data_IF_034238056863
#
_entry.id   IF_034238056863
#
_cell.length_a   1.000
_cell.length_b   1.000
_cell.length_c   1.000
_cell.angle_alpha   90.00
_cell.angle_beta   90.00
_cell.angle_gamma   90.00
#
_symmetry.space_group_name_H-M   'P 1'
#
loop_
_entity.id
_entity.type
_entity.pdbx_description
1 polymer ?
#
# COMPACT_ATOMS: atom_id res chain seq x y z
N UNK A 1 -11.74 5.06 -28.60
CA UNK A 1 -12.22 5.50 -27.41
C UNK A 1 -12.36 4.81 -26.11
N UNK A 2 -10.62 3.79 -25.35
CA UNK A 2 -10.70 3.27 -24.81
C UNK A 2 -10.94 3.75 -23.28
N UNK A 3 -10.76 4.86 -23.12
CA UNK A 3 -10.18 5.59 -21.85
C UNK A 3 -11.58 5.94 -21.25
N UNK A 4 -12.57 6.57 -22.01
CA UNK A 4 -14.04 6.50 -20.77
C UNK A 4 -14.46 5.68 -20.21
N UNK A 5 -14.09 4.26 -20.98
CA UNK A 5 -14.60 3.00 -20.54
C UNK A 5 -13.83 2.43 -19.43
N UNK A 6 -12.56 2.98 -19.00
CA UNK A 6 -11.89 2.44 -17.91
C UNK A 6 -12.09 3.45 -16.75
N UNK A 7 -12.73 4.51 -16.86
CA UNK A 7 -13.03 5.48 -16.12
C UNK A 7 -14.92 5.12 -15.47
N UNK A 8 -15.64 4.84 -16.45
CA UNK A 8 -16.80 3.97 -15.66
C UNK A 8 -16.50 2.23 -15.14
N UNK A 9 -15.48 2.05 -15.10
CA UNK A 9 -14.97 0.33 -14.67
C UNK A 9 -14.53 0.94 -13.10
N UNK A 10 -13.72 2.12 -13.13
CA UNK A 10 -13.06 2.62 -11.69
C UNK A 10 -14.20 3.07 -11.17
N UNK A 11 -15.14 3.88 -11.25
CA UNK A 11 -16.07 4.22 -10.41
C UNK A 11 -16.76 3.34 -9.81
N UNK A 12 -17.26 2.27 -10.65
CA UNK A 12 -18.00 1.36 -10.31
C UNK A 12 -17.21 0.66 -9.30
N UNK A 13 -15.94 0.06 -9.43
CA UNK A 13 -14.87 -0.68 -8.51
C UNK A 13 -15.06 0.25 -7.32
N UNK A 14 -15.06 1.05 -6.86
CA UNK A 14 -15.26 2.38 -6.04
C UNK A 14 -16.32 2.18 -5.46
N UNK A 15 -17.21 2.34 -5.90
CA UNK A 15 -18.68 2.60 -5.24
C UNK A 15 -18.70 0.97 -4.34
N UNK A 16 -17.89 0.31 -5.34
CA UNK A 16 -18.68 -1.35 -4.75
C UNK A 16 -17.58 -1.35 -3.57
N UNK A 17 -16.21 -0.74 -3.45
CA UNK A 17 -15.55 -0.78 -2.77
C UNK A 17 -16.25 -0.28 -1.30
N UNK A 18 -16.67 0.98 -1.22
CA UNK A 18 -17.81 2.15 -0.34
C UNK A 18 -18.62 1.01 0.23
N UNK A 19 -19.24 0.12 -0.77
CA UNK A 19 -20.55 -0.50 0.16
C UNK A 19 -19.92 -1.39 0.44
N UNK A 20 -19.06 -2.30 0.59
CA UNK A 20 -18.28 -3.47 1.07
C UNK A 20 -17.85 -2.93 2.83
N UNK A 21 -17.14 -1.90 2.50
CA UNK A 21 -17.14 -1.15 3.48
C UNK A 21 -17.69 -1.00 4.44
N UNK A 22 -19.21 0.15 4.23
CA UNK A 22 -20.41 0.79 4.75
C UNK A 22 -20.95 -0.65 5.73
N UNK A 23 -21.12 -2.25 5.27
CA UNK A 23 -21.30 -3.50 5.44
C UNK A 23 -20.68 -4.29 6.03
N UNK A 24 -19.42 -3.58 6.03
CA UNK A 24 -18.28 -4.29 7.55
C UNK A 24 -17.39 -5.60 7.07
N UNK A 25 -17.52 -5.68 5.36
CA UNK A 25 -16.43 -6.16 4.96
C UNK A 25 -15.39 -5.69 4.31
N UNK A 26 -14.59 -5.49 5.29
CA UNK A 26 -13.22 -4.71 4.93
C UNK A 26 -12.01 -5.74 3.67
N UNK A 27 -12.15 -7.30 3.80
CA UNK A 27 -11.45 -7.42 3.13
C UNK A 27 -12.03 -7.67 1.54
N UNK A 28 -13.44 -7.40 1.39
CA UNK A 28 -13.91 -7.16 0.00
C UNK A 28 -13.79 -6.12 -0.26
N UNK A 29 -13.48 -4.93 0.45
CA UNK A 29 -13.71 -3.47 0.44
C UNK A 29 -12.55 -3.56 -0.71
N UNK A 30 -11.24 -3.63 0.80
CA UNK A 30 -9.82 -3.88 0.23
C UNK A 30 -9.90 -4.03 -1.26
N UNK A 31 -10.14 -5.63 -2.17
CA UNK A 31 -10.07 -6.19 -2.66
C UNK A 31 -10.59 -5.32 -4.11
N UNK A 32 -11.88 -4.90 -4.00
CA UNK A 32 -12.37 -4.01 -5.08
C UNK A 32 -12.13 -2.61 -4.82
N UNK A 33 -11.67 -1.85 -4.22
CA UNK A 33 -10.81 -0.64 -4.38
C UNK A 33 -9.32 -0.97 -5.26
N UNK A 34 -8.64 -1.65 -4.58
CA UNK A 34 -7.65 -2.57 -5.25
C UNK A 34 -7.87 -2.73 -7.10
N UNK A 35 -8.83 -3.51 -6.95
CA UNK A 35 -9.08 -3.70 -8.61
C UNK A 35 -9.52 -2.05 -9.28
N UNK A 36 -9.99 -0.99 -8.35
CA UNK A 36 -10.42 0.08 -8.90
C UNK A 36 -9.03 0.46 -9.62
N UNK A 37 -8.14 0.89 -8.63
CA UNK A 37 -6.68 1.53 -8.76
C UNK A 37 -6.14 0.87 -10.11
N UNK A 38 -6.27 -0.25 -9.98
CA UNK A 38 -5.58 -1.55 -11.21
C UNK A 38 -6.45 -0.87 -12.52
N UNK A 39 -7.29 -0.05 -12.53
CA UNK A 39 -7.48 0.16 -13.74
C UNK A 39 -6.38 1.16 -14.12
N UNK A 40 -5.52 2.24 -13.49
CA UNK A 40 -5.20 2.82 -13.92
C UNK A 40 -3.75 3.01 -14.44
N UNK A 41 -3.41 3.31 -15.94
CA UNK A 41 -2.13 2.83 -16.31
C UNK A 41 -1.40 4.15 -16.69
N UNK A 42 -1.52 5.29 -16.20
CA UNK A 42 -0.73 6.65 -16.23
C UNK A 42 -1.39 7.69 -15.21
N UNK A 43 -1.07 8.89 -16.05
CA UNK A 43 -2.02 10.16 -15.60
C UNK A 43 -3.22 9.93 -16.47
N UNK A 44 -4.31 10.67 -15.78
CA UNK A 44 -6.04 10.81 -16.92
C UNK A 44 -5.27 10.90 -17.94
N UNK A 45 -6.24 11.14 -19.38
CA UNK A 45 -6.09 11.75 -20.11
C UNK A 45 -4.51 11.87 -21.02
N UNK A 46 -3.57 10.97 -20.88
CA UNK A 46 -2.14 11.16 -20.93
C UNK A 46 -2.22 11.50 -22.80
N UNK A 47 -1.58 12.43 -23.31
CA UNK A 47 -1.59 13.24 -24.65
C UNK A 47 -2.62 13.76 -24.97
N UNK A 48 -3.63 14.37 -24.58
CA UNK A 48 -5.09 14.79 -24.72
C UNK A 48 -5.16 16.11 -24.41
N UNK A 49 -4.79 17.53 -24.74
CA UNK A 49 -5.14 18.70 -24.72
C UNK A 49 -6.29 19.22 -25.25
N UNK A 50 -7.09 19.20 -24.67
CA UNK A 50 -8.47 20.41 -24.23
C UNK A 50 -8.68 20.46 -23.36
N UNK A 51 -9.25 21.82 -23.24
CA UNK A 51 -9.13 22.27 -21.98
C UNK A 51 -10.33 21.63 -21.02
N UNK A 52 -11.36 21.33 -21.52
CA UNK A 52 -12.63 20.32 -20.83
C UNK A 52 -11.99 18.94 -20.33
N UNK A 53 -11.01 18.20 -20.88
CA UNK A 53 -10.30 17.17 -20.96
C UNK A 53 -9.31 17.23 -19.52
N UNK A 54 -8.82 18.35 -19.76
CA UNK A 54 -7.79 18.77 -18.68
C UNK A 54 -8.37 18.77 -17.30
N UNK A 55 -9.27 19.46 -17.34
CA UNK A 55 -9.89 19.66 -15.38
C UNK A 55 -10.58 18.49 -15.52
N UNK A 56 -11.02 18.12 -16.40
CA UNK A 56 -11.61 16.38 -15.81
C UNK A 56 -10.82 14.99 -15.85
N UNK A 57 -9.56 15.31 -16.02
CA UNK A 57 -8.01 15.12 -15.46
C UNK A 57 -7.54 15.25 -14.26
N UNK A 58 -7.85 16.65 -14.02
CA UNK A 58 -7.31 17.31 -12.51
C UNK A 58 -8.16 16.26 -11.94
N UNK A 59 -9.67 16.29 -11.86
CA UNK A 59 -11.19 15.71 -10.93
C UNK A 59 -10.39 14.24 -11.46
N UNK A 60 -10.33 13.88 -11.89
CA UNK A 60 -9.92 11.99 -12.03
C UNK A 60 -8.34 11.75 -11.30
N UNK A 61 -7.81 12.55 -11.25
CA UNK A 61 -6.37 12.21 -10.86
C UNK A 61 -6.70 12.64 -8.89
N UNK A 62 -7.28 13.44 -8.99
CA UNK A 62 -7.63 13.50 -7.07
C UNK A 62 -8.47 12.52 -6.81
N UNK A 63 -9.52 12.41 -7.41
CA UNK A 63 -10.25 11.19 -7.25
C UNK A 63 -9.92 9.85 -6.92
N UNK A 64 -8.71 9.64 -7.85
CA UNK A 64 -7.37 8.72 -7.62
C UNK A 64 -6.45 8.45 -6.28
N UNK A 65 -6.18 9.57 -5.59
CA UNK A 65 -5.66 9.33 -4.67
C UNK A 65 -6.72 9.48 -3.22
N UNK A 66 -7.79 9.90 -3.34
CA UNK A 66 -8.67 9.08 -2.48
C UNK A 66 -9.09 8.04 -2.74
N UNK A 67 -8.87 7.85 -3.65
CA UNK A 67 -9.49 6.09 -3.79
C UNK A 67 -7.97 5.40 -3.27
N UNK A 68 -6.48 5.90 -3.15
CA UNK A 68 -5.28 4.99 -2.59
C UNK A 68 -5.45 5.46 -1.10
N UNK A 69 -6.06 6.28 -0.77
CA UNK A 69 -6.15 6.58 0.70
C UNK A 69 -6.99 5.93 2.19
N UNK A 70 -8.41 5.53 0.57
CA UNK A 70 -9.77 4.58 1.40
C UNK A 70 -9.07 3.09 1.11
N UNK A 71 -8.15 2.62 -0.46
CA UNK A 71 -7.09 1.46 -0.05
C UNK A 71 -6.54 0.99 1.30
N UNK A 72 -5.73 1.97 1.22
CA UNK A 72 -4.72 2.00 2.70
C UNK A 72 -4.83 1.90 3.79
N UNK A 73 -6.02 2.58 4.26
CA UNK A 73 -7.20 2.30 5.22
C UNK A 73 -7.74 1.16 5.81
N UNK A 74 -8.21 0.37 4.62
CA UNK A 74 -9.00 -1.06 4.23
C UNK A 74 -8.02 -1.85 4.62
N UNK A 75 -6.90 -1.82 3.86
CA UNK A 75 -5.54 -2.83 3.70
C UNK A 75 -4.97 -2.64 4.92
N UNK A 76 -4.66 -1.78 5.55
CA UNK A 76 -3.94 -1.48 6.94
C UNK A 76 -5.01 -2.68 8.03
N UNK A 77 -6.57 -2.02 8.11
CA UNK A 77 -7.88 -2.50 8.90
C UNK A 77 -7.23 -4.28 8.75
N UNK A 78 -7.14 -4.66 7.76
CA UNK A 78 -6.61 -6.17 7.16
C UNK A 78 -5.40 -6.41 7.81
N UNK A 79 -4.37 -5.68 7.78
CA UNK A 79 -3.21 -5.94 8.62
C UNK A 79 -1.87 -6.33 7.63
N UNK A 80 -2.53 -6.04 5.77
CA UNK A 80 -1.63 -5.83 4.88
C UNK A 80 -0.60 -4.85 4.96
N UNK A 81 0.14 -4.53 6.08
CA UNK A 81 0.86 -3.29 6.26
C UNK A 81 2.13 -2.94 5.50
N UNK A 82 2.59 -4.28 5.09
CA UNK A 82 3.82 -3.99 3.87
C UNK A 82 3.58 -3.59 2.72
N UNK A 83 2.80 -3.56 2.16
CA UNK A 83 1.98 -3.42 0.84
C UNK A 83 1.40 -2.29 0.41
N UNK A 84 0.89 -1.81 1.85
CA UNK A 84 0.35 -0.10 1.91
C UNK A 84 2.00 0.61 1.99
N UNK A 85 2.86 0.33 2.70
CA UNK A 85 3.96 1.02 2.59
C UNK A 85 4.73 1.25 1.38
N UNK A 86 4.83 0.06 0.10
CA UNK A 86 5.58 -0.01 -0.80
C UNK A 86 5.16 0.54 -1.68
N UNK A 87 3.48 0.85 -1.46
CA UNK A 87 2.26 1.27 -2.15
C UNK A 87 2.27 3.02 -1.79
N UNK A 88 2.52 3.58 -0.97
CA UNK A 88 2.33 5.28 -0.62
C UNK A 88 3.39 5.47 -0.28
N UNK A 89 5.06 5.08 -0.25
CA UNK A 89 6.00 5.73 -0.44
C UNK A 89 6.29 6.58 -1.01
N UNK A 90 6.50 6.11 -2.70
CA UNK A 90 5.96 6.93 -3.75
C UNK A 90 5.44 8.14 -3.93
N UNK A 91 3.74 7.84 -3.07
CA UNK A 91 2.87 8.65 -3.76
C UNK A 91 2.99 9.92 -2.45
N UNK A 92 3.36 9.68 -1.79
CA UNK A 92 3.97 10.91 -0.65
C UNK A 92 4.85 11.70 -0.90
N UNK A 93 6.38 11.20 -1.75
CA UNK A 93 7.27 11.87 -2.58
C UNK A 93 6.60 12.75 -4.16
N UNK A 94 5.40 12.07 -4.53
CA UNK A 94 4.89 12.63 -5.56
C UNK A 94 3.74 13.78 -5.13
N UNK A 95 3.22 13.76 -3.91
CA UNK A 95 1.99 14.69 -3.23
C UNK A 95 2.95 14.72 -1.97
N UNK A 96 3.49 14.85 -1.51
CA UNK A 96 4.56 15.67 0.02
C UNK A 96 3.28 16.73 0.86
N UNK A 97 2.44 17.32 0.08
CA UNK A 97 1.69 18.50 1.22
C UNK A 97 0.57 17.08 1.65
N UNK A 98 0.03 16.41 0.86
CA UNK A 98 -1.36 15.42 1.67
C UNK A 98 -1.05 14.85 3.30
N UNK A 99 -1.10 15.23 3.75
CA UNK A 99 -0.98 14.90 5.26
C UNK A 99 -1.72 13.19 5.28
N UNK A 100 -2.61 13.27 4.46
CA UNK A 100 -3.32 11.77 4.79
C UNK A 100 -2.47 10.73 4.31
N UNK A 101 -1.90 10.70 3.43
CA UNK A 101 -0.92 9.85 2.54
C UNK A 101 0.16 9.67 3.81
N UNK A 102 0.86 10.41 4.25
CA UNK A 102 2.05 10.72 5.73
C UNK A 102 1.71 9.65 6.54
N UNK A 103 0.34 9.83 6.67
CA UNK A 103 -0.19 9.65 7.82
C UNK A 103 -0.64 8.08 8.19
N UNK A 104 -1.06 7.29 6.54
CA UNK A 104 -1.25 6.21 6.57
C UNK A 104 0.24 5.64 6.08
N UNK A 105 1.20 6.17 5.75
CA UNK A 105 2.37 5.16 5.59
C UNK A 105 3.09 5.32 6.77
N UNK A 106 2.85 6.66 7.55
CA UNK A 106 3.71 6.24 8.94
C UNK A 106 2.89 5.14 9.99
N UNK A 107 1.91 4.39 9.70
CA UNK A 107 1.31 3.90 10.51
C UNK A 107 1.84 2.58 9.71
N UNK A 108 1.61 2.51 8.34
CA UNK A 108 1.92 1.29 7.51
C UNK A 108 3.91 1.12 8.14
N UNK A 109 4.19 1.38 8.05
CA UNK A 109 5.91 1.81 8.12
C UNK A 109 5.73 1.10 9.86
N UNK A 110 5.05 2.04 10.53
CA UNK A 110 5.35 1.16 11.71
C UNK A 110 4.70 -0.43 12.44
N UNK A 111 3.79 -0.58 11.98
CA UNK A 111 3.12 -1.65 12.17
C UNK A 111 3.84 -3.15 11.56
N UNK A 112 5.07 -2.70 10.24
CA UNK A 112 6.10 -3.50 9.86
C UNK A 112 7.24 -3.36 10.82
N UNK A 113 7.06 -2.66 11.82
CA UNK A 113 8.48 -2.75 13.09
C UNK A 113 9.68 -1.83 12.39
N UNK A 114 9.20 -0.92 11.49
CA UNK A 114 10.50 0.39 10.71
C UNK A 114 9.62 1.73 11.82
N UNK A 115 9.63 1.30 13.01
CA UNK A 115 9.42 3.00 13.52
C UNK A 115 10.36 4.50 13.04
N UNK A 116 11.51 3.30 13.20
CA UNK A 116 12.54 5.24 13.11
C UNK A 116 11.95 5.38 11.70
N UNK A 117 11.31 4.76 10.82
CA UNK A 117 11.38 5.59 9.11
C UNK A 117 10.11 6.07 9.07
N UNK A 118 8.70 5.47 10.14
CA UNK A 118 7.88 6.76 10.45
C UNK A 118 7.77 7.74 11.08
N UNK A 119 8.83 8.24 11.69
CA UNK A 119 9.04 8.93 12.80
C UNK A 119 9.64 10.30 11.37
N UNK A 120 10.78 9.42 10.96
CA UNK A 120 11.50 9.99 9.42
C UNK A 120 10.32 10.73 8.39
N UNK A 121 9.57 10.30 8.11
CA UNK A 121 8.24 10.86 7.25
C UNK A 121 7.82 11.58 8.07
N UNK A 122 7.54 11.85 9.13
CA UNK A 122 6.95 13.24 9.65
C UNK A 122 7.70 14.22 9.78
N UNK A 123 9.04 14.18 10.28
CA UNK A 123 9.88 15.43 10.04
C UNK A 123 10.30 15.79 8.71
N UNK A 124 10.22 14.75 7.94
CA UNK A 124 10.49 15.65 5.92
C UNK A 124 9.42 16.58 6.21
N UNK A 125 8.30 15.85 6.56
CA UNK A 125 6.82 16.34 6.31
C UNK A 125 6.87 17.65 7.18
N UNK A 126 6.96 18.12 8.50
CA UNK A 126 7.28 18.99 8.97
C UNK A 126 7.98 19.90 8.29
N UNK A 127 8.99 19.70 7.90
CA UNK A 127 10.12 20.73 7.51
C UNK A 127 10.02 21.02 6.04
N UNK A 128 9.27 20.59 5.49
CA UNK A 128 8.53 20.97 3.98
C UNK A 128 7.19 21.99 3.85
N UNK A 129 6.43 21.67 5.00
CA UNK A 129 5.34 21.97 5.39
C UNK A 129 5.53 23.82 5.64
N UNK A 130 6.78 23.98 6.49
CA UNK A 130 7.20 25.03 7.26
C UNK A 130 7.57 26.00 5.42
N UNK A 131 8.30 25.12 5.29
CA UNK A 131 9.44 25.95 3.88
C UNK A 131 8.18 26.61 3.28
N UNK A 132 7.58 25.13 2.61
CA UNK A 132 6.48 25.94 1.44
C UNK A 132 4.89 26.71 1.88
N UNK A 133 4.66 26.66 2.77
CA UNK A 133 3.30 27.24 3.12
C UNK A 133 3.21 27.73 4.65
N UNK A 134 4.46 27.66 5.27
CA UNK A 134 4.90 28.57 6.60
C UNK A 134 3.77 27.94 7.75
N UNK A 135 3.46 26.51 7.82
CA UNK A 135 2.65 25.73 8.63
C UNK A 135 2.98 25.09 9.50
N UNK A 136 2.28 24.49 10.45
CA UNK A 136 2.95 23.59 11.08
C UNK A 136 1.70 21.90 10.47
N UNK A 137 2.24 20.83 10.73
CA UNK A 137 1.18 19.43 10.25
C UNK A 137 -0.29 19.64 11.23
N UNK A 138 -1.21 19.24 10.53
CA UNK A 138 -2.47 19.01 11.26
C UNK A 138 -2.52 18.13 12.20
N UNK A 139 -3.00 18.39 13.41
CA UNK A 139 -3.70 17.87 14.87
C UNK A 139 -3.76 15.94 14.71
N UNK A 140 -4.44 15.51 13.56
CA UNK A 140 -4.53 14.21 13.03
C UNK A 140 -2.71 13.46 13.33
N UNK A 141 -1.79 14.54 12.41
CA UNK A 141 -0.31 14.25 11.72
C UNK A 141 0.13 14.08 13.07
N UNK A 142 0.04 15.30 14.05
CA UNK A 142 0.85 15.52 15.27
C UNK A 142 0.24 14.67 15.98
N UNK A 143 -0.78 14.14 16.03
CA UNK A 143 -1.32 13.04 17.25
C UNK A 143 -0.82 11.91 17.22
N UNK A 144 -1.02 11.12 15.50
CA UNK A 144 -0.18 10.01 15.10
C UNK A 144 1.52 10.16 15.28
N UNK A 145 2.38 11.57 15.40
CA UNK A 145 3.66 11.53 15.94
C UNK A 145 3.46 11.28 17.09
N UNK A 146 2.66 11.30 18.22
CA UNK A 146 2.83 11.55 19.78
C UNK A 146 2.42 10.08 19.64
N UNK A 147 1.71 9.71 19.66
CA UNK A 147 1.41 8.26 19.74
C UNK A 147 2.51 7.24 19.33
N UNK A 148 3.19 7.34 17.80
CA UNK A 148 4.39 6.77 17.70
C UNK A 148 5.81 7.12 18.83
N UNK A 149 5.69 8.26 19.58
CA UNK A 149 6.81 8.32 20.66
C UNK A 149 6.59 7.73 21.84
N UNK A 150 5.26 7.76 21.98
CA UNK A 150 4.78 6.69 23.55
C UNK A 150 4.98 5.52 23.05
N UNK A 151 5.02 4.79 24.07
CA UNK A 151 4.96 2.97 23.95
C UNK A 151 2.90 2.93 23.60
N UNK A 152 2.24 3.81 23.36
CA UNK A 152 0.97 3.23 23.58
C UNK A 152 0.06 2.92 21.82
N UNK A 153 1.13 2.37 21.14
CA UNK A 153 1.01 1.84 19.73
C UNK A 153 1.90 1.00 19.40
N UNK A 154 1.92 0.18 20.18
CA UNK A 154 2.82 -1.74 20.07
C UNK A 154 2.45 -2.32 18.11
N UNK A 155 3.65 -2.24 17.86
CA UNK A 155 3.94 -2.52 16.31
C UNK A 155 2.72 -4.35 16.52
N UNK A 156 1.94 -4.04 14.94
CA UNK A 156 1.39 -5.61 14.73
C UNK A 156 2.14 -6.60 14.40
N UNK A 157 2.85 -6.27 13.81
CA UNK A 157 3.93 -7.19 13.19
C UNK A 157 5.32 -7.31 14.08
N UNK A 158 5.64 -8.34 15.42
CA UNK A 158 7.19 -7.87 15.59
C UNK A 158 6.97 -9.50 14.86
N UNK A 159 7.60 -9.94 14.25
CA UNK A 159 8.34 -11.07 13.83
C UNK A 159 8.85 -12.40 15.52
N UNK A 160 8.35 -12.57 15.92
CA UNK A 160 8.43 -13.70 16.97
C UNK A 160 9.98 -14.40 16.29
N UNK A 161 11.43 -13.95 17.06
CA UNK A 161 12.07 -14.68 16.64
C UNK A 161 11.57 -16.47 17.08
N UNK A 162 10.90 -16.96 16.00
CA UNK A 162 11.16 -19.23 15.51
C UNK A 162 12.63 -18.99 15.75
N UNK A 163 13.16 -19.57 16.86
CA UNK A 163 14.51 -20.00 16.85
C UNK A 163 14.38 -21.02 15.64
N UNK A 164 15.01 -20.99 14.95
CA UNK A 164 16.04 -21.82 13.56
C UNK A 164 16.36 -22.83 14.56
N UNK A 165 15.94 -23.88 15.19
CA UNK A 165 16.57 -24.83 15.24
C UNK A 165 16.56 -25.77 14.52
N UNK A 166 18.02 -25.67 14.05
CA UNK A 166 18.39 -26.73 13.22
C UNK A 166 17.98 -28.25 14.15
N UNK A 167 17.59 -29.15 12.46
CA UNK A 167 17.05 -30.52 12.71
C UNK A 167 18.63 -30.98 13.85
N UNK A 168 18.28 -31.90 15.24
CA UNK A 168 19.55 -32.58 16.17
C UNK A 168 20.39 -33.13 14.72
N UNK A 169 21.62 -33.08 14.76
CA UNK A 169 23.16 -33.99 13.87
C UNK A 169 22.32 -35.38 14.11
N UNK A 170 21.94 -35.72 12.66
CA UNK A 170 21.80 -37.18 12.73
C UNK A 170 22.78 -37.63 12.83
N UNK A 171 23.00 -38.07 14.12
CA UNK A 171 24.25 -39.39 14.31
C UNK A 171 23.57 -40.62 13.60
N UNK A 172 23.86 -40.69 12.47
CA UNK A 172 23.66 -42.32 11.82
C UNK A 172 24.19 -42.35 10.57
N UNK A 173 24.75 -41.17 10.00
CA UNK A 173 24.91 -41.27 8.17
C UNK A 173 26.57 -42.37 8.39
N UNK A 174 26.17 -43.54 8.59
CA UNK A 174 27.07 -44.40 7.91
C UNK A 174 26.12 -46.16 7.39
N UNK A 175 26.56 -45.91 6.47
CA UNK A 175 26.36 -47.29 5.56
C UNK A 175 25.44 -47.90 5.48
N UNK A 176 24.90 -48.07 3.96
CA UNK A 176 24.79 -49.55 3.38
C UNK A 176 22.92 -49.61 2.82
N UNK A 177 23.32 -49.22 1.38
CA UNK A 177 22.14 -50.28 0.72
C UNK A 177 21.26 -51.05 0.84
N UNK A 178 20.10 -50.88 0.97
CA UNK A 178 18.85 -51.71 0.05
C UNK A 178 17.10 -51.22 -0.42
N UNK A 179 16.65 -51.58 -1.24
CA UNK A 179 15.26 -51.82 -1.08
C UNK A 179 13.87 -51.02 -0.65
N UNK A 180 13.66 -50.14 -1.51
CA UNK A 180 12.54 -49.27 -1.72
C UNK A 180 11.73 -50.97 -2.07
N UNK A 181 10.50 -51.71 -1.33
CA UNK A 181 9.58 -52.55 -1.47
C UNK A 181 8.63 -51.58 -0.97
N UNK A 182 7.32 -51.62 -1.96
CA UNK A 182 6.08 -51.42 -1.83
C UNK A 182 4.95 -52.03 -0.59
N UNK A 183 4.41 -50.91 -0.62
CA UNK A 183 2.55 -51.17 0.04
C UNK A 183 1.85 -50.08 0.18
N UNK A 184 0.65 -50.45 0.03
CA UNK A 184 -0.25 -49.07 0.01
C UNK A 184 -1.33 -49.42 1.14
N UNK A 185 -2.32 -47.98 1.40
CA UNK A 185 -3.73 -47.80 2.01
C UNK A 185 -3.14 -48.04 3.69
N UNK A 186 -4.12 -46.97 4.32
CA UNK A 186 -4.99 -46.37 4.32
C UNK A 186 -5.45 -44.76 4.94
N UNK A 187 -6.15 -44.33 4.26
CA UNK A 187 -7.51 -43.04 4.78
C UNK A 187 -7.28 -43.13 6.56
N UNK A 188 -7.37 -41.99 7.21
CA UNK A 188 -8.23 -40.94 6.67
C UNK A 188 -8.36 -39.72 7.94
N UNK A 189 -7.73 -38.46 7.74
CA UNK A 189 -8.22 -37.32 7.84
C UNK A 189 -7.81 -35.73 7.95
N UNK A 190 -8.83 -35.74 7.06
CA UNK A 190 -8.54 -34.53 6.46
C UNK A 190 -10.24 -33.46 6.52
N UNK A 191 -9.67 -33.03 7.91
CA UNK A 191 -10.84 -31.85 7.95
C UNK A 191 -10.04 -30.70 7.37
N UNK A 192 -10.25 -30.72 6.41
CA UNK A 192 -9.78 -29.61 5.72
C UNK A 192 -9.65 -28.31 5.99
N UNK A 193 -9.45 -27.57 7.09
CA UNK A 193 -8.94 -26.32 7.19
C UNK A 193 -8.46 -25.25 6.23
N UNK A 194 -8.89 -24.49 5.73
CA UNK A 194 -8.35 -23.20 4.47
C UNK A 194 -7.06 -23.21 5.03
N UNK A 195 -6.34 -23.42 4.27
CA UNK A 195 -4.53 -22.61 4.61
C UNK A 195 -4.83 -21.53 4.88
N UNK A 196 -4.19 -21.26 5.78
CA UNK A 196 -3.74 -19.54 6.28
C UNK A 196 -2.86 -19.12 5.04
N UNK A 197 -3.31 -17.99 4.88
CA UNK A 197 -2.71 -16.68 3.90
C UNK A 197 -1.66 -17.37 2.95
N UNK A 198 -2.51 -17.78 1.85
CA UNK A 198 -1.71 -17.11 0.69
C UNK A 198 -1.68 -15.64 1.10
N UNK A 199 -0.29 -15.32 0.78
CA UNK A 199 0.22 -13.95 0.69
C UNK A 199 -0.15 -13.32 -1.06
N UNK A 200 -1.00 -13.38 -1.04
CA UNK A 200 -1.80 -12.51 -1.80
C UNK A 200 -0.64 -10.99 -1.92
N UNK A 201 0.02 -11.10 -2.81
CA UNK A 201 1.15 -9.75 -2.83
C UNK A 201 0.13 -8.83 -4.15
N UNK A 202 -0.16 -8.20 -3.64
CA UNK A 202 -1.09 -7.27 -4.38
C UNK A 202 -0.85 -6.68 -5.63
N UNK A 203 -0.94 -6.92 -7.07
CA UNK A 203 0.19 -6.74 -7.61
C UNK A 203 -0.50 -5.85 -8.15
N UNK A 204 -0.55 -4.36 -7.78
CA UNK A 204 -0.27 -3.00 -8.90
C UNK A 204 0.67 -2.09 -8.04
N UNK A 205 1.89 -2.43 -8.92
CA UNK A 205 2.76 -1.68 -9.28
C UNK A 205 3.10 -0.75 -10.02
N UNK A 206 2.05 0.03 -9.77
CA UNK A 206 2.18 1.09 -10.75
C UNK A 206 3.52 1.55 -11.34
N UNK A 207 3.82 2.07 -12.65
CA UNK A 207 5.06 1.48 -13.26
C UNK A 207 5.08 3.54 -13.72
N UNK A 208 5.91 4.37 -12.87
CA UNK A 208 5.88 5.86 -13.24
C UNK A 208 6.25 5.74 -14.35
N UNK A 209 5.83 6.38 -15.29
CA UNK A 209 6.14 7.23 -16.29
C UNK A 209 6.84 8.43 -15.67
N UNK A 210 8.06 8.53 -15.66
CA UNK A 210 8.86 9.80 -15.69
C UNK A 210 9.05 10.52 -17.52
N UNK A 211 8.47 11.76 -17.03
CA UNK A 211 8.68 13.37 -17.24
C UNK A 211 7.85 13.88 -17.36
N UNK A 212 8.48 15.00 -16.24
CA UNK A 212 9.41 16.43 -16.51
C UNK A 212 9.01 17.10 -18.25
N UNK A 213 8.33 17.78 -17.99
CA UNK A 213 7.90 19.27 -18.37
C UNK A 213 7.89 20.03 -18.41
N UNK A 214 8.02 20.99 -17.36
CA UNK A 214 7.63 23.23 -16.74
C UNK A 214 8.58 23.21 -17.70
N UNK A 215 8.55 24.41 -18.61
CA UNK A 215 9.30 25.33 -19.41
C UNK A 215 9.15 25.94 -17.99
N UNK A 216 10.51 26.20 -17.45
CA UNK A 216 10.68 27.34 -16.85
C UNK A 216 11.14 28.70 -17.95
N UNK A 217 9.92 29.41 -17.81
CA UNK A 217 10.33 30.57 -18.82
C UNK A 217 11.28 31.23 -18.09
N UNK A 218 12.26 31.44 -18.41
CA UNK A 218 13.26 33.07 -18.33
C UNK A 218 13.24 34.17 -18.62
N UNK A 219 12.16 34.55 -18.41
CA UNK A 219 12.37 36.32 -18.90
C UNK A 219 13.31 36.65 -18.31
N UNK A 220 14.53 37.23 -19.04
CA UNK A 220 15.20 38.09 -19.16
C UNK A 220 15.32 39.27 -19.34
N UNK A 221 15.24 40.54 -18.69
CA UNK A 221 15.63 41.69 -18.84
C UNK A 221 16.85 42.46 -18.97
N UNK A 222 16.65 43.08 -19.99
CA UNK A 222 18.27 43.86 -19.98
C UNK A 222 18.67 43.37 -21.40
#
# INVERSE_FOLDING_TARGET
MPERRDDAAFRRDLEQGRALRAAGDIEAATVSLSRALGRWRGPAYDGVDQPSVRQAAVELDELRLDTVEEWAEAALAVGVSADVAETLAPEVVRHPLRERLRGLLMKALHDTGRRADALRVFREGRALMAEELGVEPGAPLQALHQELLGDDWPPRSRPTPVPVQLPADLADFTGRTRACARSPAARRYACAAPPASARRRWPFTWRTASSSSFPMDASSPG
#
